data_IF_848321049469
#
_entry.id   IF_848321049469
#
_cell.length_a   1.000
_cell.length_b   1.000
_cell.length_c   1.000
_cell.angle_alpha   90.00
_cell.angle_beta   90.00
_cell.angle_gamma   90.00
#
_symmetry.space_group_name_H-M   'P 1'
#
loop_
_entity.id
_entity.type
_entity.pdbx_description
1 polymer ?
#
# COMPACT_ATOMS: atom_id res chain seq x y z
N UNK A 1 -5.55 18.35 3.82
CA UNK A 1 -5.09 17.64 4.83
C UNK A 1 -3.27 18.09 5.37
N UNK A 2 -4.01 18.70 6.72
CA UNK A 2 -2.35 19.25 7.42
C UNK A 2 -1.32 17.63 7.77
N UNK A 3 -0.28 18.06 7.15
CA UNK A 3 0.68 17.24 7.71
C UNK A 3 1.18 17.22 9.16
N UNK A 4 1.63 16.14 9.73
CA UNK A 4 2.89 16.53 11.19
C UNK A 4 4.25 17.02 10.60
N UNK A 5 4.52 16.52 9.89
CA UNK A 5 6.00 16.81 8.85
C UNK A 5 6.05 17.02 7.42
N UNK A 6 7.08 17.78 7.71
CA UNK A 6 7.40 17.52 5.95
C UNK A 6 8.13 17.10 5.81
N UNK A 7 8.21 16.44 4.15
CA UNK A 7 9.21 15.23 3.43
C UNK A 7 10.72 15.50 3.96
N UNK A 8 10.99 17.03 4.14
CA UNK A 8 12.38 17.14 4.59
C UNK A 8 12.56 16.87 5.96
N UNK A 9 11.68 16.82 7.06
CA UNK A 9 11.75 16.53 8.15
C UNK A 9 11.90 15.35 8.53
N UNK A 10 11.15 14.56 7.68
CA UNK A 10 10.91 13.15 7.97
C UNK A 10 12.10 12.59 7.57
N UNK A 11 12.58 11.13 8.03
CA UNK A 11 13.50 10.44 7.70
C UNK A 11 13.45 8.90 7.97
N UNK A 12 12.09 8.59 5.99
CA UNK A 12 11.63 7.59 5.97
C UNK A 12 12.47 6.59 6.14
N UNK A 13 13.56 6.47 6.65
CA UNK A 13 13.83 5.12 7.00
C UNK A 13 13.63 4.24 8.08
N UNK A 14 13.47 5.03 9.34
CA UNK A 14 12.86 5.06 10.14
C UNK A 14 11.42 4.66 10.69
N UNK A 15 10.53 4.50 10.06
CA UNK A 15 9.12 4.52 10.19
C UNK A 15 9.44 2.39 9.82
N UNK A 16 8.14 2.68 10.47
CA UNK A 16 7.87 0.35 10.46
C UNK A 16 7.42 0.57 9.29
N UNK A 17 6.74 0.92 8.73
CA UNK A 17 6.00 0.86 7.21
C UNK A 17 5.54 2.20 6.55
N UNK A 18 5.85 2.09 4.94
CA UNK A 18 5.19 3.71 4.12
C UNK A 18 4.10 3.13 3.58
N UNK A 19 2.97 3.95 3.87
CA UNK A 19 1.81 3.69 3.16
C UNK A 19 1.33 4.39 2.35
N UNK A 20 1.53 4.30 1.27
CA UNK A 20 0.99 5.09 -0.14
C UNK A 20 -0.82 4.98 -0.43
N UNK A 21 -1.78 6.31 -0.14
CA UNK A 21 -2.70 6.47 -0.62
C UNK A 21 -2.83 6.28 -1.63
N UNK A 22 -4.10 6.51 -2.18
CA UNK A 22 -4.32 6.90 -3.98
C UNK A 22 -4.76 7.99 -3.82
N UNK A 23 -5.74 8.27 -4.97
CA UNK A 23 -6.36 9.12 -5.45
C UNK A 23 -5.01 10.13 -6.56
N UNK A 24 -6.12 10.70 -7.54
CA UNK A 24 -5.94 11.57 -8.55
C UNK A 24 -6.02 13.22 -7.81
N UNK A 25 -5.06 14.25 -8.53
CA UNK A 25 -3.48 13.60 -8.89
C UNK A 25 -2.35 12.99 -7.45
N UNK A 26 -2.86 12.83 -7.12
CA UNK A 26 -1.94 12.60 -5.35
C UNK A 26 -1.05 11.26 -6.09
N UNK A 27 -1.72 10.15 -6.82
CA UNK A 27 -0.86 9.33 -7.14
C UNK A 27 0.27 9.61 -7.82
N UNK A 28 0.33 10.38 -9.09
CA UNK A 28 1.22 10.77 -10.18
C UNK A 28 2.07 12.19 -9.22
N UNK A 29 1.46 13.24 -7.89
CA UNK A 29 2.51 13.54 -7.40
C UNK A 29 3.68 12.91 -6.38
N UNK A 30 2.93 11.81 -5.60
CA UNK A 30 4.03 11.03 -4.62
C UNK A 30 4.83 10.15 -6.09
N UNK A 31 4.87 10.23 -7.11
CA UNK A 31 5.24 9.11 -7.98
C UNK A 31 6.79 10.07 -8.78
N UNK A 32 6.51 11.97 -8.56
CA UNK A 32 7.41 12.36 -9.37
C UNK A 32 8.47 12.97 -7.60
N UNK A 33 8.29 12.64 -6.55
CA UNK A 33 8.87 13.08 -5.57
C UNK A 33 9.83 11.22 -5.76
N UNK A 34 11.72 11.80 -6.12
CA UNK A 34 12.41 10.83 -6.07
C UNK A 34 12.85 10.55 -4.73
N UNK A 35 13.12 11.13 -3.34
CA UNK A 35 13.48 10.90 -2.25
C UNK A 35 12.39 9.11 -1.71
N UNK A 36 11.03 9.76 -2.18
CA UNK A 36 9.66 9.03 -1.56
C UNK A 36 10.37 7.37 -2.54
N UNK A 37 10.51 7.56 -3.94
CA UNK A 37 10.69 6.79 -4.55
C UNK A 37 11.74 5.55 -4.51
N UNK A 38 12.68 6.26 -4.23
CA UNK A 38 13.99 5.83 -3.78
C UNK A 38 14.05 4.47 -2.46
N UNK A 39 13.19 5.42 -1.35
CA UNK A 39 12.67 5.04 0.03
C UNK A 39 11.98 3.62 -0.25
N UNK A 40 11.14 4.00 -0.74
CA UNK A 40 10.09 2.65 -1.55
C UNK A 40 10.67 1.41 -1.95
N UNK A 41 11.64 1.94 -2.81
CA UNK A 41 12.20 0.66 -3.48
C UNK A 41 13.21 0.04 -3.00
N UNK A 42 14.16 0.41 -1.81
CA UNK A 42 14.93 0.16 -1.36
C UNK A 42 14.30 -0.52 0.06
N UNK A 43 13.02 -0.54 0.40
CA UNK A 43 12.42 -1.46 1.30
C UNK A 43 12.02 -2.28 0.95
N UNK A 44 11.13 -2.41 0.17
CA UNK A 44 10.69 -3.59 -0.61
C UNK A 44 11.94 -4.16 -1.17
N UNK A 45 12.88 -4.24 -1.15
CA UNK A 45 14.01 -4.82 -2.19
C UNK A 45 14.62 -5.41 -0.58
N UNK A 46 14.29 -4.59 0.65
CA UNK A 46 15.34 -5.29 1.47
C UNK A 46 13.65 -6.15 2.84
N UNK A 47 12.72 -6.50 2.14
CA UNK A 47 12.07 -6.39 2.59
C UNK A 47 10.96 -6.64 4.05
N UNK A 48 11.16 -4.99 3.86
CA UNK A 48 10.98 -4.16 4.94
C UNK A 48 9.23 -3.66 4.06
N UNK A 49 8.10 -3.45 5.13
CA UNK A 49 7.01 -3.38 4.78
C UNK A 49 6.70 -1.99 4.00
N UNK A 50 5.42 -2.06 2.98
CA UNK A 50 5.09 -1.27 1.93
C UNK A 50 3.59 -1.51 2.16
N UNK A 51 3.06 -0.52 1.98
CA UNK A 51 1.11 -0.78 1.58
C UNK A 51 1.11 0.27 0.73
N UNK A 52 -0.04 -0.05 -0.34
CA UNK A 52 -0.29 1.30 -1.37
C UNK A 52 -1.58 0.75 -1.55
N UNK A 53 -2.85 1.67 -1.65
CA UNK A 53 -4.15 1.38 -1.97
C UNK A 53 -4.62 2.51 -3.32
N UNK A 54 -5.91 1.72 -4.23
CA UNK A 54 -6.24 2.52 -5.10
C UNK A 54 -5.32 2.37 -5.91
N UNK A 55 -5.38 3.60 -6.42
CA UNK A 55 -4.16 4.19 -7.74
C UNK A 55 -2.77 3.67 -7.27
N UNK A 56 -1.89 3.92 -5.95
CA UNK A 56 -1.36 3.71 -5.58
C UNK A 56 -0.14 2.67 -5.55
N UNK A 57 -0.76 1.47 -5.87
CA UNK A 57 -0.48 0.31 -6.28
C UNK A 57 0.58 0.34 -7.56
N UNK A 58 0.32 0.86 -8.50
CA UNK A 58 0.54 1.35 -10.10
C UNK A 58 1.93 1.96 -9.34
N UNK A 59 2.20 2.56 -8.58
CA UNK A 59 3.92 3.34 -8.62
C UNK A 59 4.48 2.12 -8.19
N UNK A 60 4.21 0.90 -7.12
CA UNK A 60 5.38 -0.38 -7.16
C UNK A 60 5.44 -0.89 -8.57
N UNK A 61 3.99 -1.08 -9.05
CA UNK A 61 4.74 -1.92 -10.34
C UNK A 61 5.44 -1.42 -11.24
N UNK A 62 5.51 0.40 -11.71
CA UNK A 62 5.93 0.87 -12.71
C UNK A 62 7.44 1.14 -12.02
N UNK A 63 7.99 0.91 -10.74
CA UNK A 63 9.09 0.67 -9.81
C UNK A 63 9.48 -0.78 -9.51
N UNK A 64 8.93 -1.73 -10.38
CA UNK A 64 9.73 -3.15 -11.16
C UNK A 64 9.29 -3.91 -9.91
N UNK A 65 8.85 -3.51 -8.68
CA UNK A 65 8.48 -4.02 -7.21
C UNK A 65 7.51 -5.12 -7.48
N UNK A 66 6.49 -4.96 -8.09
CA UNK A 66 5.55 -5.83 -8.18
C UNK A 66 5.75 -7.24 -9.20
N UNK A 67 6.50 -7.45 -10.02
CA UNK A 67 7.41 -8.53 -10.86
C UNK A 67 7.26 -9.76 -9.77
N UNK A 68 6.39 -10.52 -10.38
CA UNK A 68 6.05 -12.20 -9.66
C UNK A 68 5.35 -12.21 -8.62
N UNK A 69 4.90 -10.96 -7.61
CA UNK A 69 3.87 -10.68 -7.22
C UNK A 69 3.03 -11.05 -7.15
N UNK A 70 1.82 -11.54 -6.34
CA UNK A 70 0.92 -11.13 -6.05
C UNK A 70 0.10 -9.85 -5.46
N UNK A 71 -0.68 -8.27 -6.58
CA UNK A 71 -1.17 -7.16 -6.04
C UNK A 71 -2.29 -7.33 -6.75
N UNK A 72 -3.00 -6.37 -5.86
CA UNK A 72 -4.54 -5.71 -7.00
C UNK A 72 -4.32 -4.26 -6.51
N UNK A 73 -5.22 -3.33 -7.33
CA UNK A 73 -5.12 -2.19 -7.19
C UNK A 73 -7.02 -1.79 -7.31
N UNK A 74 -6.97 -0.64 -7.27
CA UNK A 74 -8.21 -0.04 -8.37
C UNK A 74 -8.43 -0.47 -9.59
N UNK A 75 -9.58 -0.79 -10.54
CA UNK A 75 -9.72 -1.59 -11.40
C UNK A 75 -9.02 -0.36 -12.60
N UNK A 76 -8.87 0.56 -12.64
CA UNK A 76 -8.60 1.69 -13.71
C UNK A 76 -7.08 1.31 -13.92
N UNK A 77 -6.30 0.45 -12.75
CA UNK A 77 -4.74 0.52 -12.58
C UNK A 77 -4.62 -0.93 -12.80
N UNK A 78 -5.61 -1.65 -13.15
CA UNK A 78 -5.39 -3.36 -12.79
C UNK A 78 -4.20 -3.76 -14.21
N UNK A 79 -4.36 -3.09 -15.75
CA UNK A 79 -3.50 -2.93 -16.51
C UNK A 79 -2.04 -2.65 -16.16
N UNK A 80 -2.12 -1.65 -15.43
CA UNK A 80 -0.48 -1.59 -15.46
C UNK A 80 0.14 -2.06 -14.65
N UNK A 81 -0.61 -2.96 -13.39
CA UNK A 81 0.02 -3.88 -12.39
C UNK A 81 0.61 -4.69 -13.82
N UNK A 82 -0.33 -5.70 -14.33
CA UNK A 82 -0.08 -6.44 -15.65
C UNK A 82 0.99 -6.81 -16.49
N UNK A 83 0.84 -5.57 -16.73
CA UNK A 83 2.02 -4.75 -17.69
C UNK A 83 3.52 -4.86 -17.29
N UNK A 84 3.32 -4.53 -16.04
CA UNK A 84 4.78 -4.78 -15.44
C UNK A 84 5.29 -5.87 -14.69
N UNK A 85 4.58 -7.24 -14.80
CA UNK A 85 4.56 -8.57 -14.46
C UNK A 85 4.23 -9.27 -12.92
N UNK A 86 3.10 -8.21 -12.69
CA UNK A 86 2.63 -8.97 -11.48
C UNK A 86 1.61 -9.54 -11.94
N UNK A 87 1.25 -10.51 -10.66
CA UNK A 87 0.01 -12.01 -10.82
C UNK A 87 -1.10 -11.05 -10.25
N UNK A 88 -2.04 -10.34 -11.04
CA UNK A 88 -3.45 -9.59 -10.46
C UNK A 88 -3.67 -10.78 -9.52
N UNK A 89 -4.31 -10.19 -8.58
CA UNK A 89 -5.41 -10.97 -7.71
C UNK A 89 -6.58 -9.87 -7.40
N UNK A 90 -8.05 -10.23 -7.47
CA UNK A 90 -8.73 -8.85 -7.16
C UNK A 90 -9.55 -9.29 -5.84
N UNK A 91 -9.22 -10.13 -4.82
CA UNK A 91 -9.56 -9.61 -3.31
C UNK A 91 -9.44 -8.50 -2.79
N UNK A 92 -9.93 -7.99 -1.81
CA UNK A 92 -10.41 -6.55 -1.86
C UNK A 92 -8.91 -5.97 -0.90
N UNK A 93 -8.16 -7.17 -0.23
CA UNK A 93 -6.62 -6.29 0.14
C UNK A 93 -5.55 -7.83 -0.16
N UNK A 94 -4.62 -7.67 -0.69
CA UNK A 94 -3.40 -8.68 -1.26
C UNK A 94 -2.25 -8.35 -0.33
N UNK A 95 -1.56 -9.57 0.51
CA UNK A 95 -0.51 -9.45 0.47
C UNK A 95 0.26 -10.21 0.10
N UNK A 96 1.39 -9.84 -0.09
CA UNK A 96 2.43 -10.77 -0.78
C UNK A 96 3.74 -10.57 0.17
N UNK A 97 4.35 -10.68 0.88
CA UNK A 97 5.77 -10.42 1.27
C UNK A 97 5.45 -9.38 1.84
N UNK A 98 6.42 -8.39 2.16
CA UNK A 98 6.73 -6.79 2.19
C UNK A 98 5.63 -6.43 2.08
N UNK A 99 4.69 -6.76 0.83
CA UNK A 99 3.74 -5.33 -0.02
C UNK A 99 2.42 -5.93 0.75
N UNK A 100 1.66 -4.92 0.54
CA UNK A 100 0.47 -5.06 1.14
C UNK A 100 -0.61 -3.81 0.13
N UNK A 101 -1.29 -4.74 -0.79
CA UNK A 101 -2.21 -3.28 -1.67
C UNK A 101 -3.60 -3.51 -1.61
N UNK A 102 -4.46 -2.94 -1.97
CA UNK A 102 -5.94 -2.81 -1.99
C UNK A 102 -6.44 -2.03 -2.96
N UNK A 103 -7.68 -1.99 -3.13
CA UNK A 103 -8.34 -1.57 -4.42
C UNK A 103 -8.88 -0.08 -4.39
N UNK A 104 -9.21 0.45 -3.25
CA UNK A 104 -10.26 1.84 -3.42
C UNK A 104 -10.60 2.18 -1.75
N UNK A 105 -11.47 2.91 -2.03
CA UNK A 105 -12.31 3.87 -0.88
C UNK A 105 -12.97 2.34 -0.25
N UNK A 106 -13.64 1.76 -0.87
CA UNK A 106 -14.88 0.54 -0.34
C UNK A 106 -13.83 -0.48 0.23
N UNK A 107 -12.62 -0.70 0.10
CA UNK A 107 -11.41 -1.12 0.89
C UNK A 107 -11.02 -0.98 1.76
N UNK A 108 -10.84 0.12 1.81
CA UNK A 108 -9.76 0.97 3.13
C UNK A 108 -10.02 0.16 4.30
N UNK A 109 -10.93 -0.11 5.25
CA UNK A 109 -11.50 -0.36 6.69
C UNK A 109 -10.63 -1.87 6.44
N UNK A 110 -10.60 -3.15 5.45
CA UNK A 110 -9.98 -4.09 4.99
C UNK A 110 -8.65 -4.02 4.86
N UNK A 111 -7.99 -3.18 4.42
CA UNK A 111 -7.03 -2.72 3.97
C UNK A 111 -6.47 -2.20 5.58
N UNK A 112 -6.54 -1.11 5.84
CA UNK A 112 -6.48 -0.71 7.74
C UNK A 112 -6.06 -2.27 8.72
N UNK A 113 -7.44 -2.82 8.34
CA UNK A 113 -7.57 -4.18 9.25
C UNK A 113 -6.60 -5.35 9.50
N UNK A 114 -5.74 -5.15 7.44
CA UNK A 114 -4.74 -5.87 7.63
C UNK A 114 -3.57 -5.51 7.96
N UNK A 115 -3.57 -4.45 8.23
CA UNK A 115 -2.12 -3.56 8.66
C UNK A 115 -1.97 -3.60 10.12
N UNK A 116 -3.50 -3.94 10.58
CA UNK A 116 -3.26 -4.26 12.47
C UNK A 116 -2.86 -5.65 12.21
N UNK A 117 -3.40 -6.62 11.56
CA UNK A 117 -2.92 -7.92 11.37
C UNK A 117 -1.62 -7.96 11.35
N UNK A 118 -0.76 -7.61 10.37
CA UNK A 118 0.50 -7.34 10.26
C UNK A 118 1.11 -7.46 11.20
N UNK A 119 1.26 -6.08 12.14
CA UNK A 119 2.02 -5.80 13.19
C UNK A 119 1.41 -6.47 14.86
N UNK A 120 -0.04 -6.67 14.94
CA UNK A 120 -1.07 -6.94 16.30
C UNK A 120 -1.30 -8.37 16.14
N UNK A 121 -1.52 -9.14 14.96
CA UNK A 121 -1.97 -10.15 15.25
C UNK A 121 -3.71 -10.31 14.80
N UNK A 122 -4.16 -11.36 15.02
CA UNK A 122 -5.87 -11.66 14.38
C UNK A 122 -6.78 -11.34 15.60
N UNK A 123 -6.59 -11.15 17.02
CA UNK A 123 -6.92 -10.83 18.39
C UNK A 123 -7.33 -9.29 18.26
N UNK A 124 -6.09 -8.84 17.72
CA UNK A 124 -6.39 -7.22 17.53
C UNK A 124 -7.27 -6.66 16.39
N UNK A 125 -7.09 -7.74 15.54
CA UNK A 125 -8.06 -7.58 14.42
C UNK A 125 -9.67 -7.70 14.68
N UNK A 126 -9.80 -8.94 15.56
CA UNK A 126 -11.40 -9.04 16.13
C UNK A 126 -11.90 -7.85 17.27
N UNK A 127 -10.67 -7.27 17.88
CA UNK A 127 -11.29 -6.31 18.88
C UNK A 127 -11.10 -4.81 18.26
N UNK A 128 -10.56 -4.57 16.98
CA UNK A 128 -10.89 -3.48 16.39
C UNK A 128 -12.50 -3.25 15.47
N UNK A 129 -12.30 -4.70 14.66
CA UNK A 129 -13.89 -5.17 14.05
C UNK A 129 -15.20 -4.65 14.81
N UNK A 130 -14.71 -5.46 16.31
CA UNK A 130 -15.70 -5.06 16.98
C UNK A 130 -16.35 -3.74 17.49
N UNK A 131 -15.25 -2.74 17.95
CA UNK A 131 -15.33 -0.93 18.31
C UNK A 131 -15.86 -0.62 16.82
N UNK A 132 -15.66 -1.20 16.03
CA UNK A 132 -15.43 -0.02 14.42
C UNK A 132 -16.93 -0.97 13.99
N UNK A 133 -17.96 -1.40 14.43
CA UNK A 133 -18.59 -2.09 14.12
C UNK A 133 -18.45 -2.54 12.28
N UNK A 134 -18.03 -3.41 12.48
CA UNK A 134 -17.68 -3.86 11.10
C UNK A 134 -18.50 -4.87 10.42
N UNK A 135 -19.16 -5.20 9.69
CA UNK A 135 -20.14 -5.76 9.04
C UNK A 135 -19.82 -6.44 7.70
N UNK A 136 -18.07 -5.95 7.18
CA UNK A 136 -18.30 -6.80 6.13
C UNK A 136 -17.67 -8.14 5.78
#
# INVERSE_FOLDING_TARGET
VTCDLTLAEANLADYDMLVLPGGIPGTPNLKAVEPLMAAVTERVRAGRPVAAICAAPSILAELGLLEGRQATSNPGFISVLAEHGAQVNQAAVVTDGPVITSRGMGTAIDFGLEIVRHYLGEEAVDDVKAKIVYQG
#
